data_IF_444284292104
#
_entry.id   IF_444284292104
#
_cell.length_a   1.000
_cell.length_b   1.000
_cell.length_c   1.000
_cell.angle_alpha   90.00
_cell.angle_beta   90.00
_cell.angle_gamma   90.00
#
_symmetry.space_group_name_H-M   'P 1'
#
loop_
_entity.id
_entity.type
_entity.pdbx_description
1 polymer ?
#
# COMPACT_ATOMS: atom_id res chain seq x y z
N UNK A 1 -13.21 19.06 57.45
CA UNK A 1 -13.76 19.27 55.91
C UNK A 1 -12.93 19.11 55.16
N UNK A 2 -12.27 17.77 54.82
CA UNK A 2 -11.00 17.80 53.77
C UNK A 2 -11.95 17.14 52.88
N UNK A 3 -11.85 18.28 51.78
CA UNK A 3 -12.41 17.93 50.47
C UNK A 3 -11.44 17.00 49.50
N UNK A 4 -11.42 15.90 49.34
CA UNK A 4 -11.56 14.82 48.31
C UNK A 4 -11.60 15.12 47.40
N UNK A 5 -10.71 16.35 46.25
CA UNK A 5 -10.44 16.50 45.28
C UNK A 5 -10.49 14.67 44.35
N UNK A 6 -11.94 14.68 43.83
CA UNK A 6 -11.67 13.59 42.59
C UNK A 6 -10.92 13.88 41.82
N UNK A 7 -9.98 13.16 41.29
CA UNK A 7 -8.83 12.97 40.41
C UNK A 7 -9.91 12.45 39.21
N UNK A 8 -10.06 13.32 38.59
CA UNK A 8 -10.69 13.53 37.35
C UNK A 8 -9.77 12.28 36.26
N UNK A 9 -10.33 10.83 35.86
CA UNK A 9 -9.55 10.23 35.65
C UNK A 9 -9.11 10.94 34.19
N UNK A 10 -7.33 10.74 33.46
CA UNK A 10 -6.45 10.95 33.05
C UNK A 10 -7.04 10.64 31.65
N UNK A 11 -7.94 11.02 30.85
CA UNK A 11 -8.27 10.65 29.63
C UNK A 11 -8.72 11.46 28.67
N UNK A 12 -7.64 11.99 27.91
CA UNK A 12 -7.93 12.55 26.57
C UNK A 12 -6.49 13.41 25.58
N UNK A 13 -6.23 12.75 24.66
CA UNK A 13 -5.93 13.27 23.46
C UNK A 13 -3.88 12.71 23.11
N UNK A 14 -4.17 11.45 23.29
CA UNK A 14 -2.42 10.84 23.12
C UNK A 14 -2.84 9.29 22.48
N UNK A 15 -3.65 8.86 21.98
CA UNK A 15 -4.09 7.10 22.16
C UNK A 15 -5.14 7.00 21.01
N UNK A 16 -4.98 6.96 19.98
CA UNK A 16 -6.26 5.89 18.73
C UNK A 16 -6.06 4.96 18.68
N UNK A 17 -7.20 4.32 19.12
CA UNK A 17 -7.56 2.79 19.39
C UNK A 17 -7.81 2.15 17.89
N UNK A 18 -7.50 1.91 16.87
CA UNK A 18 -8.28 1.26 16.08
C UNK A 18 -8.85 -0.31 16.26
N UNK A 19 -9.90 -0.77 16.02
CA UNK A 19 -10.24 -2.27 16.23
C UNK A 19 -10.89 -2.58 14.92
N UNK A 20 -10.19 -4.07 14.53
CA UNK A 20 -10.14 -4.11 13.12
C UNK A 20 -10.46 -5.59 12.95
N UNK A 21 -11.35 -5.68 12.41
CA UNK A 21 -11.74 -7.15 11.72
C UNK A 21 -10.59 -8.18 11.76
N UNK A 22 -11.19 -9.20 12.46
CA UNK A 22 -10.46 -10.43 13.00
C UNK A 22 -9.87 -10.90 11.72
N UNK A 23 -10.23 -11.00 10.96
CA UNK A 23 -9.81 -11.39 9.78
C UNK A 23 -8.16 -10.64 8.96
N UNK A 24 -8.33 -9.71 9.91
CA UNK A 24 -7.08 -8.72 9.26
C UNK A 24 -5.76 -9.54 9.51
N UNK A 25 -5.69 -9.90 10.60
CA UNK A 25 -4.15 -10.23 10.57
C UNK A 25 -3.80 -11.76 9.81
N UNK A 26 -4.93 -12.73 9.13
CA UNK A 26 -4.73 -13.70 8.19
C UNK A 26 -4.56 -12.76 6.94
N UNK A 27 -5.32 -11.44 6.25
CA UNK A 27 -5.59 -11.06 5.47
C UNK A 27 -3.40 -10.47 5.13
N UNK A 28 -3.35 -9.74 6.19
CA UNK A 28 -2.56 -8.67 5.90
C UNK A 28 -1.08 -10.21 5.81
N UNK A 29 -0.84 -11.06 6.88
CA UNK A 29 -0.03 -12.18 6.87
C UNK A 29 -0.03 -12.59 5.07
N UNK A 30 -1.29 -12.98 4.96
CA UNK A 30 -0.96 -13.39 3.37
C UNK A 30 -0.96 -12.77 2.21
N UNK A 31 -1.10 -11.87 2.50
CA UNK A 31 -0.57 -10.51 1.50
C UNK A 31 0.87 -10.10 1.52
N UNK A 32 1.29 -9.84 2.46
CA UNK A 32 2.62 -9.62 3.19
C UNK A 32 3.36 -10.93 2.63
N UNK A 33 3.53 -12.01 2.94
CA UNK A 33 4.15 -13.37 2.45
C UNK A 33 4.15 -12.86 0.66
N UNK A 34 3.08 -13.03 0.46
CA UNK A 34 2.81 -13.05 -1.38
C UNK A 34 3.75 -11.79 -2.01
N UNK A 35 3.63 -10.48 -1.32
CA UNK A 35 4.42 -9.32 -1.87
C UNK A 35 5.45 -9.18 -1.66
N UNK A 36 6.23 -9.48 -0.43
CA UNK A 36 7.12 -9.21 0.05
C UNK A 36 8.30 -10.78 -0.60
N UNK A 37 7.50 -11.84 0.07
CA UNK A 37 8.19 -13.00 -0.60
C UNK A 37 7.80 -14.41 -1.29
N UNK A 38 7.24 -13.13 -2.58
CA UNK A 38 6.42 -14.01 -3.59
C UNK A 38 6.15 -15.70 -3.11
N UNK A 39 5.22 -15.32 -1.92
CA UNK A 39 4.08 -16.83 -1.71
C UNK A 39 3.75 -16.88 -2.54
N UNK A 40 3.22 -18.32 -2.71
CA UNK A 40 2.30 -18.89 -3.60
C UNK A 40 2.89 -18.64 -5.29
N UNK A 41 3.87 -17.98 -5.41
CA UNK A 41 4.31 -18.03 -6.68
C UNK A 41 5.87 -18.99 -7.20
N UNK A 42 6.20 -19.29 -8.64
CA UNK A 42 7.18 -19.94 -9.22
C UNK A 42 8.86 -19.39 -8.75
N UNK A 43 9.46 -20.26 -8.78
CA UNK A 43 10.97 -20.12 -8.01
C UNK A 43 11.56 -18.72 -8.76
N UNK A 44 11.04 -19.01 -10.33
CA UNK A 44 11.52 -17.64 -10.84
C UNK A 44 11.28 -16.54 -11.09
N UNK A 45 9.78 -16.03 -9.97
CA UNK A 45 9.65 -14.90 -9.58
C UNK A 45 9.55 -14.36 -8.12
N UNK A 46 9.96 -15.56 -7.47
CA UNK A 46 10.48 -15.28 -6.09
C UNK A 46 11.77 -14.79 -6.21
N UNK A 47 13.12 -15.37 -7.15
CA UNK A 47 14.26 -14.89 -7.30
C UNK A 47 14.20 -13.81 -7.88
N UNK A 48 13.05 -13.39 -8.98
CA UNK A 48 12.95 -11.78 -9.35
C UNK A 48 12.68 -10.36 -7.98
N UNK A 49 11.99 -11.35 -7.35
CA UNK A 49 11.73 -10.24 -6.17
C UNK A 49 12.48 -9.73 -5.61
N UNK A 50 13.34 -11.17 -5.07
CA UNK A 50 14.96 -10.90 -4.33
C UNK A 50 15.85 -10.01 -5.08
N UNK A 51 15.92 -9.65 -5.91
CA UNK A 51 16.91 -8.83 -6.72
C UNK A 51 16.99 -6.95 -6.64
N UNK A 52 15.81 -6.90 -5.89
CA UNK A 52 16.06 -5.14 -5.51
C UNK A 52 15.77 -3.97 -6.64
N UNK A 53 15.51 -4.45 -7.67
CA UNK A 53 15.34 -3.34 -8.74
C UNK A 53 14.41 -3.26 -9.83
N UNK A 54 14.42 -2.43 -10.72
CA UNK A 54 13.18 -2.19 -11.69
C UNK A 54 12.35 -3.38 -12.09
N UNK A 55 12.94 -4.49 -12.15
CA UNK A 55 11.74 -5.51 -12.20
C UNK A 55 10.76 -5.97 -11.43
N UNK A 56 11.35 -5.73 -9.68
CA UNK A 56 11.36 -5.90 -8.98
C UNK A 56 9.35 -5.36 -8.59
N UNK A 57 10.17 -3.83 -8.86
CA UNK A 57 9.28 -2.60 -8.99
C UNK A 57 8.38 -2.99 -9.98
N UNK A 58 8.23 -3.70 -11.02
CA UNK A 58 7.45 -3.67 -11.94
C UNK A 58 6.86 -5.07 -11.62
N UNK A 59 7.30 -6.15 -10.83
CA UNK A 59 6.97 -7.39 -10.35
C UNK A 59 5.63 -6.91 -9.01
N UNK A 60 5.95 -6.22 -8.24
CA UNK A 60 5.04 -5.84 -7.23
C UNK A 60 3.91 -4.84 -7.46
N UNK A 61 3.95 -4.25 -8.72
CA UNK A 61 3.14 -3.36 -9.34
C UNK A 61 2.19 -4.55 -9.68
N UNK A 62 2.31 -5.74 -10.42
CA UNK A 62 1.43 -6.45 -11.12
C UNK A 62 0.74 -7.31 -9.41
N UNK A 63 1.70 -7.66 -8.37
CA UNK A 63 0.84 -8.35 -7.46
C UNK A 63 -0.10 -7.73 -6.95
N UNK A 64 0.17 -6.17 -6.70
CA UNK A 64 -0.66 -4.79 -6.16
C UNK A 64 -2.12 -4.65 -6.88
N UNK A 65 -2.14 -4.80 -8.58
CA UNK A 65 -3.15 -5.24 -9.23
C UNK A 65 -3.72 -6.31 -9.10
N UNK A 66 -3.02 -7.61 -9.44
CA UNK A 66 -3.72 -8.71 -9.00
C UNK A 66 -4.36 -9.25 -7.54
N UNK A 67 -3.95 -8.52 -6.70
CA UNK A 67 -4.66 -8.15 -5.19
C UNK A 67 -5.77 -7.11 -5.24
N UNK A 68 -5.95 -6.42 -5.79
CA UNK A 68 -6.66 -5.00 -5.55
C UNK A 68 -7.65 -5.60 -7.00
N UNK A 69 -8.04 -6.69 -7.77
CA UNK A 69 -8.93 -7.29 -8.38
C UNK A 69 -9.44 -8.38 -7.86
N UNK A 70 -8.60 -8.68 -7.04
CA UNK A 70 -9.27 -10.01 -6.29
C UNK A 70 -10.06 -9.36 -5.03
N UNK A 71 -9.68 -8.23 -4.79
CA UNK A 71 -10.80 -7.67 -3.56
C UNK A 71 -11.95 -7.30 -4.67
N UNK A 72 -11.85 -6.75 -5.67
CA UNK A 72 -12.85 -6.39 -6.39
C UNK A 72 -13.80 -7.04 -6.84
N UNK A 73 -13.65 -8.40 -7.10
CA UNK A 73 -13.85 -9.53 -7.66
C UNK A 73 -15.35 -9.68 -7.06
N UNK A 74 -16.71 -9.76 -8.00
CA UNK A 74 -17.57 -10.27 -7.00
C UNK A 74 -17.91 -11.95 -6.97
N UNK A 75 -16.49 -12.56 -6.82
CA UNK A 75 -16.88 -13.87 -6.65
C UNK A 75 -17.26 -14.55 -5.28
N UNK A 76 -18.45 -15.43 -4.90
CA UNK A 76 -19.36 -14.88 -4.38
C UNK A 76 -19.83 -14.98 -2.53
N UNK A 77 -18.11 -15.10 -1.80
CA UNK A 77 -18.09 -15.29 -0.40
C UNK A 77 -17.31 -14.16 0.08
N UNK A 78 -16.91 -12.80 -0.35
CA UNK A 78 -16.12 -11.69 0.11
C UNK A 78 -17.02 -10.84 0.91
N UNK A 79 -17.61 -11.02 2.40
CA UNK A 79 -18.42 -10.14 2.82
C UNK A 79 -17.97 -8.51 2.91
N UNK A 80 -18.39 -7.35 2.68
CA UNK A 80 -17.44 -5.55 2.84
C UNK A 80 -16.54 -5.83 4.48
N UNK A 81 -16.82 -6.48 5.63
CA UNK A 81 -15.52 -7.19 5.83
C UNK A 81 -14.20 -7.41 5.63
N UNK A 82 -14.38 -8.44 4.59
CA UNK A 82 -13.63 -9.31 4.01
C UNK A 82 -12.62 -7.94 3.56
N UNK A 83 -13.53 -7.82 2.06
CA UNK A 83 -12.80 -6.52 1.44
C UNK A 83 -12.24 -5.78 1.94
N UNK A 84 -12.96 -4.95 3.13
CA UNK A 84 -11.70 -3.82 4.03
C UNK A 84 -10.81 -4.13 4.46
N UNK A 85 -11.04 -5.42 5.71
CA UNK A 85 -10.00 -6.04 5.79
C UNK A 85 -8.87 -6.41 4.82
N UNK A 86 -9.19 -6.97 3.78
CA UNK A 86 -7.65 -7.05 2.66
C UNK A 86 -7.13 -5.57 2.00
N UNK A 87 -8.59 -4.80 1.97
CA UNK A 87 -8.03 -3.43 1.29
C UNK A 87 -6.89 -2.56 2.28
N UNK A 88 -6.76 -3.24 3.22
CA UNK A 88 -6.11 -2.49 4.36
C UNK A 88 -5.03 -2.90 4.53
N UNK A 89 -5.17 -4.44 4.77
CA UNK A 89 -3.78 -5.32 4.59
C UNK A 89 -2.87 -5.02 3.43
N UNK A 90 -3.38 -4.67 2.25
CA UNK A 90 -2.76 -4.65 0.96
C UNK A 90 -1.98 -2.81 1.29
N UNK A 91 -3.22 -2.16 1.84
CA UNK A 91 -2.67 -0.84 1.72
C UNK A 91 -1.41 -0.21 2.32
N UNK A 92 -1.00 -1.28 3.90
CA UNK A 92 0.01 -1.50 4.87
C UNK A 92 0.78 -1.56 4.11
N UNK A 93 0.77 -3.22 3.50
CA UNK A 93 1.74 -3.64 3.16
C UNK A 93 2.55 -2.89 2.41
N UNK A 94 1.81 -2.57 0.77
CA UNK A 94 2.48 -1.69 -0.08
C UNK A 94 3.04 -0.43 0.18
N UNK A 95 2.66 0.55 1.40
CA UNK A 95 3.41 1.60 1.93
C UNK A 95 4.88 1.29 2.71
N UNK A 96 5.00 -0.07 3.18
CA UNK A 96 5.87 -0.03 3.95
C UNK A 96 7.27 -0.76 2.84
N UNK A 97 6.57 -1.11 1.83
CA UNK A 97 7.87 -0.99 0.66
C UNK A 97 7.33 -0.02 -0.41
N UNK A 98 8.31 0.69 -1.06
CA UNK A 98 7.64 1.61 -1.99
C UNK A 98 9.03 1.65 -3.67
N UNK A 99 9.09 0.34 -3.63
CA UNK A 99 10.17 -0.18 -5.36
C UNK A 99 8.98 0.09 -6.12
N UNK A 100 7.63 -0.63 -5.90
CA UNK A 100 6.69 -0.82 -6.74
C UNK A 100 6.06 0.49 -7.27
N UNK A 101 6.51 1.65 -6.92
CA UNK A 101 5.75 2.97 -6.78
C UNK A 101 6.63 3.73 -7.83
N UNK A 102 8.20 3.40 -7.21
CA UNK A 102 9.15 4.56 -7.97
C UNK A 102 10.35 3.49 -8.49
N UNK A 103 10.26 2.06 -8.78
CA UNK A 103 11.21 1.13 -9.21
C UNK A 103 10.51 0.70 -10.61
N UNK A 104 9.85 1.12 -11.19
CA UNK A 104 9.24 0.84 -12.27
C UNK A 104 9.30 1.21 -13.63
N UNK A 105 9.08 0.71 -14.49
CA UNK A 105 8.81 1.08 -16.12
C UNK A 105 7.62 1.86 -16.28
N UNK A 106 6.61 2.07 -15.69
CA UNK A 106 5.18 2.10 -16.37
C UNK A 106 4.32 3.22 -15.35
N UNK A 107 4.86 4.33 -15.19
CA UNK A 107 4.04 5.35 -14.82
C UNK A 107 2.84 5.18 -14.99
N UNK A 108 2.04 5.15 -15.92
CA UNK A 108 0.70 5.13 -16.02
C UNK A 108 -0.07 3.82 -15.79
N UNK A 109 0.84 3.02 -15.37
CA UNK A 109 0.26 2.00 -14.33
C UNK A 109 0.22 2.32 -13.15
N UNK A 110 0.98 2.70 -12.80
CA UNK A 110 1.24 3.28 -11.08
C UNK A 110 -0.08 3.93 -11.27
N UNK A 111 0.01 5.41 -12.34
CA UNK A 111 -1.00 6.29 -12.00
C UNK A 111 -2.81 5.00 -11.83
N UNK A 112 -2.82 4.37 -12.58
CA UNK A 112 -3.96 4.04 -12.89
C UNK A 112 -4.41 3.25 -11.61
N UNK A 113 -3.45 2.22 -10.97
CA UNK A 113 -3.63 1.82 -9.79
C UNK A 113 -3.75 2.45 -8.45
N UNK A 114 -3.41 3.55 -8.21
CA UNK A 114 -3.74 4.96 -7.15
C UNK A 114 -4.82 4.98 -7.56
N UNK A 115 -5.49 5.61 -8.30
CA UNK A 115 -6.80 5.63 -8.85
C UNK A 115 -7.58 5.06 -8.27
N UNK A 116 -7.46 3.61 -8.92
CA UNK A 116 -7.97 2.22 -8.76
C UNK A 116 -8.06 2.09 -7.35
N UNK A 117 -7.05 2.22 -6.27
CA UNK A 117 -6.91 2.33 -4.81
C UNK A 117 -7.97 3.42 -3.94
N UNK A 118 -7.55 4.07 -4.42
CA UNK A 118 -8.39 5.62 -3.89
C UNK A 118 -10.28 5.49 -3.92
N UNK A 119 -10.23 4.89 -5.44
CA UNK A 119 -11.56 5.56 -5.76
C UNK A 119 -12.74 3.86 -4.68
N UNK A 120 -11.57 2.39 -4.62
CA UNK A 120 -12.57 1.58 -4.25
C UNK A 120 -12.15 1.88 -2.53
N UNK A 121 -11.45 2.47 -2.22
CA UNK A 121 -11.53 2.85 -0.65
C UNK A 121 -12.48 4.03 -0.52
N UNK A 122 -12.46 4.44 -1.45
CA UNK A 122 -14.19 6.03 -1.17
C UNK A 122 -14.76 5.26 -0.95
N UNK A 123 -15.00 4.19 -2.23
CA UNK A 123 -16.62 3.52 -2.52
C UNK A 123 -16.86 2.25 -0.69
N UNK A 124 -15.91 1.65 -0.16
CA UNK A 124 -16.27 1.19 0.86
C UNK A 124 -16.31 2.06 1.76
N UNK A 125 -15.89 2.98 2.54
CA UNK A 125 -16.34 3.43 3.38
C UNK A 125 -17.17 5.04 4.11
N UNK A 126 -18.02 5.35 1.89
CA UNK A 126 -19.01 5.67 1.62
C UNK A 126 -20.33 4.65 2.36
N UNK A 127 -19.96 3.50 1.68
CA UNK A 127 -21.11 2.58 1.36
C UNK A 127 -21.21 1.61 2.47
N UNK A 128 -20.39 1.74 3.64
CA UNK A 128 -21.20 0.89 5.16
C UNK A 128 -20.91 1.13 5.85
N UNK A 129 -21.43 1.13 7.07
CA UNK A 129 -21.03 1.87 8.31
C UNK A 129 -20.20 1.24 8.70
N UNK A 130 -19.84 1.33 10.43
CA UNK A 130 -18.66 0.81 11.34
C UNK A 130 -18.79 -0.65 11.33
N UNK A 131 -20.11 -1.47 11.72
CA UNK A 131 -20.72 -2.72 12.05
C UNK A 131 -20.50 -3.40 10.90
N UNK A 132 -20.66 -2.62 9.85
CA UNK A 132 -20.58 -3.91 8.51
C UNK A 132 -19.45 -4.18 8.16
N UNK A 133 -18.33 -2.86 8.37
CA UNK A 133 -16.78 -2.93 7.73
C UNK A 133 -16.00 -4.31 8.93
N UNK A 134 -16.72 -4.20 10.39
CA UNK A 134 -16.42 -4.67 11.54
C UNK A 134 -14.90 -3.90 12.30
N UNK A 135 -16.08 -2.40 12.19
CA UNK A 135 -15.05 -1.62 12.83
C UNK A 135 -15.33 -1.87 14.25
N UNK A 136 -15.00 -1.56 15.29
CA UNK A 136 -14.84 -1.39 16.65
C UNK A 136 -14.90 -2.50 17.21
N UNK A 137 -14.98 -2.46 18.76
CA UNK A 137 -14.86 -3.23 19.31
C UNK A 137 -16.17 -4.44 19.69
N UNK A 138 -17.23 -3.68 19.82
CA UNK A 138 -18.97 -3.75 19.88
C UNK A 138 -19.52 -3.16 19.32
N UNK A 139 -20.69 -3.49 18.60
CA UNK A 139 -21.48 -2.71 18.02
C UNK A 139 -22.17 -1.18 18.66
N UNK A 140 -21.98 -1.56 19.76
CA UNK A 140 -22.77 -0.60 20.84
C UNK A 140 -21.98 0.69 21.38
N UNK A 141 -20.91 0.27 21.20
CA UNK A 141 -19.30 1.29 22.70
C UNK A 141 -18.05 1.88 21.56
N UNK A 142 -17.98 2.28 20.35
CA UNK A 142 -16.85 2.35 19.58
C UNK A 142 -16.83 3.25 18.51
N UNK A 143 -17.36 5.02 19.20
CA UNK A 143 -17.30 6.00 18.73
C UNK A 143 -15.96 6.18 17.98
N UNK A 144 -14.95 5.89 18.34
CA UNK A 144 -13.41 6.46 18.03
C UNK A 144 -12.93 5.38 16.75
N UNK A 145 -13.29 4.35 16.65
CA UNK A 145 -12.58 3.50 15.94
C UNK A 145 -12.72 3.69 14.56
N UNK A 146 -13.39 4.47 13.59
CA UNK A 146 -13.45 4.86 12.92
C UNK A 146 -12.34 6.42 12.57
N UNK A 147 -12.56 7.46 13.36
CA UNK A 147 -10.90 8.42 13.33
C UNK A 147 -10.04 8.17 13.73
N UNK A 148 -9.93 6.99 14.35
CA UNK A 148 -8.46 6.20 14.50
C UNK A 148 -7.82 5.62 13.29
N UNK A 149 -8.87 5.13 12.38
CA UNK A 149 -8.57 4.53 11.32
C UNK A 149 -8.36 5.89 10.29
N UNK A 150 -8.84 6.78 10.54
CA UNK A 150 -8.69 8.12 9.67
C UNK A 150 -7.43 8.86 9.85
N UNK A 151 -7.04 8.45 10.96
CA UNK A 151 -5.69 8.96 11.20
C UNK A 151 -4.28 8.50 10.66
N UNK A 152 -4.52 6.47 10.70
CA UNK A 152 -3.93 5.63 10.63
C UNK A 152 -3.62 5.71 8.68
N UNK A 153 -5.07 5.68 7.92
CA UNK A 153 -4.53 6.32 6.48
C UNK A 153 -4.11 8.01 6.13
N UNK A 154 -4.03 8.57 7.03
CA UNK A 154 -3.26 9.68 6.94
C UNK A 154 -1.80 9.49 6.80
N UNK A 155 -1.47 8.39 7.51
CA UNK A 155 -0.38 7.71 7.88
C UNK A 155 0.33 6.99 6.82
N UNK A 156 -0.01 6.39 5.96
CA UNK A 156 -0.01 5.84 4.77
C UNK A 156 0.13 6.79 3.81
N UNK A 157 -0.89 7.84 3.49
CA UNK A 157 -0.80 9.11 2.79
C UNK A 157 0.41 9.95 2.77
N UNK A 158 1.00 9.98 4.47
CA UNK A 158 2.50 10.63 4.02
C UNK A 158 3.08 9.61 3.67
N UNK A 159 3.32 8.05 4.10
CA UNK A 159 4.16 7.64 3.38
C UNK A 159 4.30 7.53 1.95
N UNK A 160 3.14 7.36 1.00
CA UNK A 160 3.15 7.66 -0.01
C UNK A 160 3.47 9.17 -0.79
N UNK A 161 3.29 10.01 -0.17
CA UNK A 161 3.51 10.89 -0.81
C UNK A 161 5.15 11.75 -0.35
N UNK A 162 5.90 11.44 0.70
CA UNK A 162 7.09 11.39 1.49
C UNK A 162 8.10 10.66 0.61
N UNK A 163 7.57 9.51 -0.13
CA UNK A 163 8.81 8.78 -1.13
C UNK A 163 7.97 9.72 -2.21
N UNK A 164 7.43 9.99 -2.76
CA UNK A 164 6.82 11.13 -4.04
C UNK A 164 7.80 12.09 -4.10
N UNK A 165 7.98 13.09 -2.62
CA UNK A 165 9.14 13.91 -2.59
C UNK A 165 10.89 13.68 -3.12
N UNK A 166 11.04 12.01 -3.04
CA UNK A 166 12.46 11.70 -3.81
C UNK A 166 12.13 12.42 -5.39
N UNK A 167 13.06 13.53 -5.56
CA UNK A 167 12.25 13.94 -7.56
C UNK A 167 13.20 13.37 -8.21
N UNK A 168 12.64 12.87 -8.93
CA UNK A 168 13.13 12.71 -10.39
C UNK A 168 14.01 13.23 -10.68
N UNK A 169 15.15 13.13 -10.73
CA UNK A 169 16.29 13.63 -12.03
C UNK A 169 16.13 12.49 -12.72
N UNK A 170 15.60 13.01 -14.39
CA UNK A 170 15.91 12.62 -15.23
C UNK A 170 17.45 12.41 -15.73
N UNK A 171 17.92 11.16 -15.67
CA UNK A 171 19.05 10.55 -16.29
C UNK A 171 19.27 11.17 -17.76
N UNK A 172 19.95 12.14 -17.76
CA UNK A 172 20.16 12.76 -18.92
C UNK A 172 21.04 11.31 -19.80
N UNK A 173 20.43 11.06 -20.80
CA UNK A 173 20.90 9.89 -21.89
C UNK A 173 22.55 10.25 -21.92
N UNK A 174 22.83 9.64 -21.85
CA UNK A 174 24.24 9.66 -22.44
C UNK A 174 24.56 9.84 -23.68
N UNK A 175 24.99 11.05 -24.27
CA UNK A 175 24.96 11.64 -25.73
C UNK A 175 25.87 10.04 -26.07
N UNK A 176 25.52 9.43 -26.48
CA UNK A 176 26.50 8.61 -27.64
C UNK A 176 27.66 9.68 -28.36
N UNK A 177 28.87 9.73 -27.54
CA UNK A 177 29.40 10.57 -27.96
C UNK A 177 30.00 9.76 -29.47
N UNK A 178 29.50 9.72 -30.71
CA UNK A 178 29.44 9.20 -31.57
C UNK A 178 31.28 10.19 -32.30
N UNK A 179 32.52 9.42 -31.82
CA UNK A 179 33.52 9.11 -33.07
C UNK A 179 33.79 8.19 -33.43
N UNK A 180 33.24 8.38 -34.98
CA UNK A 180 33.74 7.79 -36.01
C UNK A 180 35.20 8.76 -36.49
N UNK A 181 36.34 7.31 -36.18
CA UNK A 181 37.27 7.90 -37.24
C UNK A 181 37.31 7.51 -38.07
N UNK A 182 36.98 7.97 -39.76
CA UNK A 182 37.40 8.07 -40.37
C UNK A 182 38.52 7.76 -40.93
N UNK A 183 38.84 6.71 -41.35
CA UNK A 183 40.11 6.37 -42.80
C UNK A 183 41.38 7.43 -42.96
N UNK A 184 42.44 6.78 -43.30
CA UNK A 184 43.35 7.41 -43.39
C UNK A 184 45.03 6.59 -43.66
N UNK A 185 45.28 5.26 -44.48
CA UNK A 185 46.97 5.10 -44.71
C UNK A 185 46.58 4.30 -46.00
N UNK A 186 46.36 5.59 -47.05
CA UNK A 186 48.42 5.57 -47.62
C UNK A 186 48.42 4.60 -48.38
N UNK A 187 48.15 4.55 -49.73
CA UNK A 187 48.99 4.14 -50.97
C UNK A 187 50.41 4.81 -51.45
N UNK A 188 51.54 4.59 -51.08
CA UNK A 188 52.22 4.45 -52.33
C UNK A 188 53.48 3.28 -52.13
#
# INVERSE_FOLDING_TARGET
>A
DEGEEEEKPVTSESHYAVWLPKEYKTEFKCIHDHFVDGEGETNLIKNRLDLGNTTTGNLQLVIVQNWLDVIKSKAQTSTPRHKFARMLALLNVITQRDGWLYDNEDPEMVESTLKSLATYWRGLLQKHDDATLGLGATADVDDGSREALYVWLRLFEKELNHAAKVTLVPRQKRAATGKQAAKGKQRK
#
